data_IF_590876971612
#
_entry.id   IF_590876971612
#
_cell.length_a   1.000
_cell.length_b   1.000
_cell.length_c   1.000
_cell.angle_alpha   90.00
_cell.angle_beta   90.00
_cell.angle_gamma   90.00
#
_symmetry.space_group_name_H-M   'P 1'
#
loop_
_entity.id
_entity.type
_entity.pdbx_description
1 polymer ?
#
# COMPACT_ATOMS: atom_id res chain seq x y z
N UNK A 1 32.01 22.01 43.75
CA UNK A 1 30.54 20.98 44.03
C UNK A 1 29.40 22.12 43.91
N UNK A 2 29.52 23.23 44.66
CA UNK A 2 28.34 23.96 44.95
C UNK A 2 27.89 25.04 43.82
N UNK A 3 29.07 25.72 43.11
CA UNK A 3 29.31 26.70 42.22
C UNK A 3 28.93 25.48 40.63
N UNK A 4 29.19 24.46 40.40
CA UNK A 4 28.74 23.77 39.33
C UNK A 4 26.91 23.12 39.55
N UNK A 5 26.81 22.64 40.49
CA UNK A 5 25.51 22.98 40.48
C UNK A 5 24.32 23.81 40.70
N UNK A 6 25.18 24.92 40.94
CA UNK A 6 24.26 26.47 40.73
C UNK A 6 24.17 26.67 38.87
N UNK A 7 25.43 26.18 38.10
CA UNK A 7 25.76 26.94 37.15
C UNK A 7 24.41 25.66 36.18
N UNK A 8 24.23 24.73 36.06
CA UNK A 8 23.68 23.26 35.76
C UNK A 8 22.26 23.78 35.72
N UNK A 9 21.74 24.40 37.48
CA UNK A 9 20.42 24.39 37.05
C UNK A 9 19.88 25.66 37.14
N UNK A 10 21.06 26.32 36.49
CA UNK A 10 20.50 27.70 35.70
C UNK A 10 21.00 27.45 34.43
N UNK A 11 21.42 26.86 33.66
CA UNK A 11 21.82 26.19 32.68
C UNK A 11 20.04 25.12 32.02
N UNK A 12 19.73 24.36 32.89
CA UNK A 12 18.36 23.45 33.06
C UNK A 12 17.05 24.55 32.81
N UNK A 13 16.96 25.57 33.50
CA UNK A 13 15.97 26.97 33.56
C UNK A 13 16.25 27.51 32.25
N UNK A 14 17.48 28.20 31.61
CA UNK A 14 17.23 28.79 30.17
C UNK A 14 16.75 27.86 29.46
N UNK A 15 17.17 26.17 29.29
CA UNK A 15 16.68 25.69 28.32
C UNK A 15 15.58 25.09 28.36
N UNK A 16 15.22 25.28 29.63
CA UNK A 16 13.22 25.18 30.31
C UNK A 16 12.70 26.03 29.50
N UNK A 17 13.12 27.27 29.86
CA UNK A 17 12.25 28.83 29.61
C UNK A 17 12.65 28.58 27.95
N UNK A 18 13.61 28.35 26.86
CA UNK A 18 13.50 28.46 25.78
C UNK A 18 12.40 27.21 25.11
N UNK A 19 12.45 26.14 25.61
CA UNK A 19 11.75 24.79 25.28
C UNK A 19 9.63 25.52 25.72
N UNK A 20 10.09 26.13 26.37
CA UNK A 20 8.42 26.63 26.49
C UNK A 20 8.58 27.59 25.89
N UNK A 21 9.26 28.38 25.21
CA UNK A 21 9.29 29.36 24.00
C UNK A 21 8.54 29.09 23.23
N UNK A 22 9.21 28.13 22.39
CA UNK A 22 9.47 27.14 21.17
C UNK A 22 7.49 26.67 21.44
N UNK A 23 7.23 25.87 22.19
CA UNK A 23 5.95 25.61 22.46
C UNK A 23 5.00 26.44 22.68
N UNK A 24 4.85 27.28 23.45
CA UNK A 24 4.17 28.61 23.54
C UNK A 24 3.88 28.99 21.77
N UNK A 25 5.03 28.95 21.11
CA UNK A 25 4.74 29.29 19.37
C UNK A 25 4.74 28.39 18.56
N UNK A 26 4.35 26.75 19.20
CA UNK A 26 4.00 25.35 17.98
C UNK A 26 2.76 25.80 17.88
N UNK A 27 2.19 24.78 16.65
CA UNK A 27 1.56 24.97 15.99
C UNK A 27 0.81 22.89 16.01
N UNK A 28 -0.16 23.02 16.71
CA UNK A 28 -0.63 21.65 16.06
C UNK A 28 -1.77 21.64 14.38
N UNK A 29 -1.02 20.36 13.84
CA UNK A 29 -1.87 20.02 12.53
C UNK A 29 -2.81 18.89 12.90
N UNK A 30 -4.09 18.88 12.41
CA UNK A 30 -5.02 18.03 12.68
C UNK A 30 -5.64 17.62 11.42
N UNK A 31 -6.13 16.30 10.98
CA UNK A 31 -6.96 15.83 10.03
C UNK A 31 -8.27 16.31 9.91
N UNK A 32 -9.20 16.81 9.01
CA UNK A 32 -10.70 17.15 9.01
C UNK A 32 -11.10 16.34 9.10
N UNK A 33 -10.83 15.13 9.91
CA UNK A 33 -11.38 14.07 11.46
C UNK A 33 -11.23 14.34 13.01
N UNK A 34 -9.96 14.92 13.00
CA UNK A 34 -9.47 15.62 14.33
C UNK A 34 -8.50 14.65 14.67
N UNK A 35 -7.83 14.01 13.81
CA UNK A 35 -6.59 13.27 13.87
C UNK A 35 -5.45 14.10 14.16
N UNK A 36 -4.24 13.50 14.71
CA UNK A 36 -3.11 14.46 15.16
C UNK A 36 -1.91 14.12 13.85
N UNK A 37 -1.78 14.96 13.10
CA UNK A 37 -0.84 14.82 11.62
C UNK A 37 0.61 15.22 12.13
N UNK A 38 1.04 16.11 12.34
CA UNK A 38 2.28 16.78 12.78
C UNK A 38 1.68 17.92 13.93
N UNK A 39 3.26 18.03 14.81
CA UNK A 39 3.45 19.34 15.31
C UNK A 39 4.72 19.96 15.06
N UNK A 40 4.46 21.18 14.62
CA UNK A 40 5.30 22.17 14.22
C UNK A 40 6.04 23.44 15.55
N UNK A 41 7.14 23.11 14.91
CA UNK A 41 8.36 23.75 16.11
C UNK A 41 8.83 24.65 15.67
N UNK A 42 8.85 26.00 16.03
CA UNK A 42 9.45 26.96 15.69
C UNK A 42 10.37 27.24 16.31
N UNK A 43 12.08 27.34 15.55
CA UNK A 43 13.12 27.18 16.31
C UNK A 43 13.77 28.42 15.06
N UNK A 44 15.14 29.07 15.80
CA UNK A 44 15.64 30.21 15.80
C UNK A 44 15.67 30.50 13.56
N UNK A 45 16.32 29.08 12.96
CA UNK A 45 16.22 29.24 11.37
C UNK A 45 15.06 28.45 11.02
N UNK A 46 13.83 28.41 10.96
CA UNK A 46 12.69 27.68 10.36
C UNK A 46 11.52 27.09 11.43
N UNK A 47 11.15 25.72 10.89
CA UNK A 47 10.66 24.94 11.75
C UNK A 47 11.12 23.53 11.53
N UNK A 48 10.83 22.80 12.41
CA UNK A 48 11.24 21.18 12.99
C UNK A 48 9.47 20.79 12.48
N UNK A 49 9.49 20.17 11.12
CA UNK A 49 8.08 19.31 11.69
C UNK A 49 8.25 18.40 12.02
N UNK A 50 7.37 17.96 12.99
CA UNK A 50 7.48 16.91 13.93
C UNK A 50 6.17 15.80 13.23
N UNK A 51 6.37 14.78 13.03
CA UNK A 51 5.37 13.61 12.29
C UNK A 51 4.54 13.45 13.80
N UNK A 52 3.45 13.33 13.84
CA UNK A 52 2.42 12.96 15.24
C UNK A 52 1.32 11.65 15.05
N UNK A 53 1.50 11.43 13.57
CA UNK A 53 0.35 10.63 13.16
C UNK A 53 0.51 9.01 13.93
N UNK A 54 1.79 8.55 14.22
CA UNK A 54 2.31 7.59 15.11
C UNK A 54 1.72 7.88 16.21
N UNK A 55 1.56 9.01 16.74
CA UNK A 55 1.18 9.46 18.19
C UNK A 55 -0.16 8.67 18.58
N UNK A 56 -0.80 8.47 17.45
CA UNK A 56 -2.18 7.38 17.42
C UNK A 56 -3.44 8.52 18.11
N UNK A 57 -3.36 9.50 18.31
CA UNK A 57 -4.14 10.65 19.08
C UNK A 57 -4.91 11.34 18.20
N UNK A 58 -6.21 11.85 18.85
CA UNK A 58 -7.38 12.43 18.30
C UNK A 58 -7.72 13.31 19.11
N UNK A 59 -8.72 14.43 18.47
CA UNK A 59 -9.27 15.79 19.28
C UNK A 59 -10.86 15.24 18.85
N UNK A 60 -11.66 14.90 19.30
CA UNK A 60 -12.99 14.36 19.30
C UNK A 60 -13.15 14.00 18.09
N UNK A 61 -12.55 12.87 17.66
CA UNK A 61 -12.32 12.27 16.28
C UNK A 61 -13.68 11.76 15.11
N UNK A 62 -13.89 12.45 14.15
CA UNK A 62 -15.03 12.22 13.69
C UNK A 62 -14.17 12.02 12.39
N UNK A 63 -13.87 10.65 11.98
CA UNK A 63 -13.09 10.04 10.81
C UNK A 63 -14.41 9.45 10.09
N UNK A 64 -14.49 10.28 8.64
CA UNK A 64 -15.04 9.91 7.89
C UNK A 64 -15.57 8.75 7.42
N UNK A 65 -16.57 8.38 7.45
CA UNK A 65 -16.89 6.83 6.31
C UNK A 65 -16.53 5.79 7.47
N UNK A 66 -16.82 4.37 6.93
CA UNK A 66 -16.02 3.33 7.80
C UNK A 66 -15.05 2.91 7.69
N UNK A 67 -14.14 2.43 8.60
CA UNK A 67 -12.85 1.43 8.14
C UNK A 67 -12.78 0.41 9.16
N UNK A 68 -12.15 -0.27 8.19
CA UNK A 68 -12.51 -2.12 8.03
C UNK A 68 -13.83 -2.38 7.65
N UNK A 69 -14.28 -3.21 7.91
CA UNK A 69 -14.10 -4.29 8.61
C UNK A 69 -12.49 -5.05 8.60
N UNK A 70 -11.78 -5.06 9.55
CA UNK A 70 -10.86 -6.33 9.75
C UNK A 70 -11.84 -7.56 10.13
N UNK A 71 -11.76 -8.85 9.71
CA UNK A 71 -12.23 -9.73 9.63
C UNK A 71 -11.22 -11.23 10.56
N UNK A 72 -11.09 -11.38 11.64
CA UNK A 72 -10.24 -12.36 12.47
C UNK A 72 -10.81 -13.85 12.79
N UNK A 73 -10.59 -14.92 11.74
CA UNK A 73 -10.69 -15.97 12.10
C UNK A 73 -10.22 -16.12 13.43
N UNK A 74 -11.06 -16.51 14.19
CA UNK A 74 -10.51 -17.53 15.41
C UNK A 74 -10.64 -19.14 15.57
N UNK A 75 -10.72 -19.62 16.47
CA UNK A 75 -10.54 -21.32 17.01
C UNK A 75 -11.99 -21.95 16.45
N UNK A 76 -13.16 -20.85 17.04
CA UNK A 76 -14.61 -21.04 16.86
C UNK A 76 -15.44 -20.38 16.12
N UNK A 77 -15.08 -18.73 15.80
CA UNK A 77 -15.67 -17.78 15.09
C UNK A 77 -14.87 -16.97 14.45
N UNK A 78 -15.75 -16.32 13.89
CA UNK A 78 -15.05 -15.07 13.03
C UNK A 78 -15.67 -14.14 13.89
N UNK A 79 -14.12 -12.90 14.16
CA UNK A 79 -14.61 -11.35 14.95
C UNK A 79 -14.30 -10.79 14.27
N UNK A 80 -15.41 -9.62 14.08
CA UNK A 80 -15.23 -8.39 12.67
C UNK A 80 -15.37 -7.23 13.64
N UNK A 81 -14.48 -6.20 13.61
CA UNK A 81 -13.99 -5.25 14.08
C UNK A 81 -14.29 -4.05 12.87
N UNK A 82 -14.63 -2.60 13.16
CA UNK A 82 -14.91 -1.85 12.05
C UNK A 82 -14.77 -0.65 13.00
N UNK A 83 -14.47 0.54 12.63
CA UNK A 83 -14.50 1.82 12.98
C UNK A 83 -15.67 2.76 12.01
N UNK A 84 -16.81 3.36 12.77
CA UNK A 84 -17.35 3.82 12.30
C UNK A 84 -18.22 5.25 13.19
N UNK A 85 -17.49 6.42 12.19
CA UNK A 85 -17.50 7.63 12.89
C UNK A 85 -16.71 8.14 14.07
N UNK A 86 -17.82 7.56 15.13
CA UNK A 86 -17.55 7.58 16.86
C UNK A 86 -17.20 6.12 17.44
N UNK A 87 -17.79 5.20 17.00
CA UNK A 87 -17.75 4.14 17.30
C UNK A 87 -16.93 2.96 16.93
N UNK A 88 -16.48 1.98 17.88
CA UNK A 88 -16.19 0.95 17.37
C UNK A 88 -17.36 -0.50 17.24
N UNK A 89 -17.44 -0.69 16.18
CA UNK A 89 -18.57 -1.52 16.26
C UNK A 89 -17.92 -3.28 16.17
N UNK A 90 -18.25 -3.97 17.22
CA UNK A 90 -17.20 -5.50 17.03
C UNK A 90 -18.63 -6.25 16.69
N UNK A 91 -18.64 -7.23 15.74
CA UNK A 91 -19.75 -8.69 15.79
C UNK A 91 -18.86 -9.80 16.18
N UNK A 92 -19.41 -10.98 16.85
CA UNK A 92 -18.78 -12.72 16.93
C UNK A 92 -20.14 -13.10 15.89
N UNK A 93 -19.38 -14.14 14.34
CA UNK A 93 -19.90 -14.60 13.85
C UNK A 93 -19.72 -16.16 14.11
N UNK A 94 -20.80 -16.78 13.91
CA UNK A 94 -20.13 -18.19 13.63
C UNK A 94 -19.38 -18.37 12.37
N UNK A 95 -18.51 -19.66 12.41
CA UNK A 95 -17.01 -20.12 11.21
C UNK A 95 -17.94 -19.88 10.38
N UNK A 96 -18.81 -20.77 10.05
CA UNK A 96 -19.68 -21.00 8.76
C UNK A 96 -20.29 -19.90 8.20
N UNK A 97 -20.04 -18.53 8.54
CA UNK A 97 -20.66 -17.42 7.89
C UNK A 97 -20.42 -17.43 6.83
N UNK A 98 -21.39 -17.23 5.62
CA UNK A 98 -20.47 -16.66 4.39
C UNK A 98 -20.92 -15.46 3.61
N UNK A 99 -22.05 -15.18 4.35
CA UNK A 99 -22.42 -13.65 4.01
C UNK A 99 -22.54 -12.90 5.54
N UNK A 100 -21.02 -11.77 5.74
CA UNK A 100 -21.88 -11.17 7.12
C UNK A 100 -22.17 -9.35 6.46
N UNK A 101 -22.84 -9.12 7.52
CA UNK A 101 -23.84 -7.63 7.29
C UNK A 101 -23.03 -6.71 8.41
N UNK A 102 -22.99 -5.08 8.46
CA UNK A 102 -22.78 -4.69 9.29
C UNK A 102 -23.55 -3.01 8.92
N UNK A 103 -23.81 -2.98 10.06
CA UNK A 103 -24.74 -1.33 10.34
C UNK A 103 -23.63 -0.15 10.32
N UNK A 104 -23.36 0.93 9.66
CA UNK A 104 -23.08 2.17 10.05
C UNK A 104 -23.96 3.07 9.43
N UNK A 105 -24.36 3.66 10.79
CA UNK A 105 -24.97 5.54 10.55
C UNK A 105 -26.56 4.60 9.96
N UNK A 106 -26.90 3.58 9.65
CA UNK A 106 -28.89 3.29 9.09
C UNK A 106 -27.83 2.56 7.52
N UNK A 107 -26.54 2.65 7.11
CA UNK A 107 -25.54 2.20 5.60
C UNK A 107 -25.36 0.49 6.16
N UNK A 108 -26.08 0.07 5.42
CA UNK A 108 -25.69 -1.32 5.29
C UNK A 108 -24.60 -1.73 4.67
N UNK A 109 -23.92 -2.71 5.07
CA UNK A 109 -22.55 -3.11 4.36
C UNK A 109 -22.69 -4.55 4.01
N UNK A 110 -22.59 -5.24 2.92
CA UNK A 110 -22.47 -6.65 3.18
C UNK A 110 -21.11 -6.93 2.57
N UNK A 111 -20.53 -8.48 3.09
CA UNK A 111 -19.31 -8.74 2.83
C UNK A 111 -19.01 -10.23 2.38
N UNK A 112 -18.58 -10.91 1.48
CA UNK A 112 -18.79 -12.07 0.67
C UNK A 112 -17.68 -12.86 1.36
N UNK A 113 -18.01 -13.61 2.53
CA UNK A 113 -16.21 -14.10 3.24
C UNK A 113 -15.90 -14.91 2.63
N UNK A 114 -16.22 -15.83 1.38
CA UNK A 114 -15.97 -16.59 0.93
C UNK A 114 -16.60 -17.94 0.96
N UNK A 115 -17.10 -18.90 0.25
CA UNK A 115 -17.08 -20.38 0.29
C UNK A 115 -15.90 -20.55 -0.15
N UNK A 116 -15.66 -21.61 -1.27
CA UNK A 116 -14.38 -22.54 -1.39
C UNK A 116 -13.31 -21.41 -1.36
N UNK A 117 -11.89 -22.43 -1.27
CA UNK A 117 -10.82 -21.32 -1.58
C UNK A 117 -10.63 -20.77 -2.74
N UNK A 118 -9.60 -19.53 -3.20
CA UNK A 118 -9.94 -18.86 -4.48
C UNK A 118 -8.92 -19.70 -4.99
N UNK A 119 -8.46 -20.20 -6.30
CA UNK A 119 -7.44 -20.83 -7.18
C UNK A 119 -6.85 -19.30 -7.75
N UNK A 120 -5.61 -19.51 -7.57
CA UNK A 120 -4.74 -18.59 -7.74
C UNK A 120 -4.06 -18.77 -9.16
N UNK A 121 -3.33 -18.36 -10.35
CA UNK A 121 -2.86 -19.36 -11.25
C UNK A 121 -2.38 -17.84 -11.90
N UNK A 122 -0.48 -17.88 -11.53
CA UNK A 122 -0.28 -16.94 -11.81
C UNK A 122 0.63 -16.85 -13.39
N UNK A 123 0.56 -18.03 -14.07
CA UNK A 123 0.69 -18.77 -15.37
C UNK A 123 -0.41 -18.96 -16.29
N UNK A 124 -0.84 -18.20 -17.53
CA UNK A 124 -1.92 -18.50 -17.96
C UNK A 124 -1.59 -18.73 -19.20
N UNK A 125 -1.68 -19.53 -20.44
CA UNK A 125 -0.92 -19.78 -21.53
C UNK A 125 -1.35 -18.65 -22.71
N UNK A 126 -2.84 -18.49 -22.84
CA UNK A 126 -3.22 -17.31 -23.59
C UNK A 126 -4.56 -16.60 -23.23
N UNK A 127 -4.91 -16.19 -22.20
CA UNK A 127 -6.44 -15.69 -22.15
C UNK A 127 -7.08 -14.85 -23.25
N UNK A 128 -8.14 -14.75 -23.51
CA UNK A 128 -8.58 -13.69 -24.39
C UNK A 128 -8.72 -12.46 -24.38
N UNK A 129 -8.75 -12.03 -23.29
CA UNK A 129 -8.90 -10.65 -22.60
C UNK A 129 -8.38 -10.43 -21.25
N UNK A 130 -7.33 -9.55 -20.85
CA UNK A 130 -6.70 -9.19 -19.74
C UNK A 130 -7.09 -7.33 -19.69
N UNK A 131 -7.39 -7.05 -18.36
CA UNK A 131 -7.71 -5.70 -18.02
C UNK A 131 -6.13 -5.30 -17.20
N UNK A 132 -5.61 -4.27 -16.93
CA UNK A 132 -4.59 -3.88 -16.42
C UNK A 132 -4.74 -2.66 -15.48
N UNK A 133 -4.54 -2.97 -14.39
CA UNK A 133 -4.02 -1.71 -13.64
C UNK A 133 -3.61 -1.58 -12.47
N UNK A 134 -3.02 -0.35 -11.95
CA UNK A 134 -1.64 -0.52 -11.19
C UNK A 134 -2.29 0.86 -9.92
N UNK A 135 -1.46 0.61 -8.90
CA UNK A 135 -1.17 1.66 -7.76
C UNK A 135 -2.86 2.55 -7.49
N UNK A 136 -3.38 1.73 -6.28
CA UNK A 136 -4.91 1.88 -6.39
C UNK A 136 -5.10 2.75 -4.88
N UNK A 137 -4.04 2.38 -4.17
CA UNK A 137 -3.64 3.41 -3.26
C UNK A 137 -4.79 3.67 -2.25
N UNK A 138 -5.98 2.57 -1.92
CA UNK A 138 -6.76 2.70 -1.27
C UNK A 138 -7.94 3.97 -1.77
N UNK A 139 -7.60 3.93 -3.14
CA UNK A 139 -9.13 4.86 -3.64
C UNK A 139 -10.06 3.96 -4.43
N UNK A 140 -11.16 3.79 -3.64
CA UNK A 140 -12.08 2.65 -4.67
C UNK A 140 -13.27 3.60 -5.77
N UNK A 141 -13.49 5.14 -5.13
CA UNK A 141 -13.88 5.57 -6.45
C UNK A 141 -13.47 5.40 -7.54
N UNK A 142 -12.04 5.76 -7.66
CA UNK A 142 -11.34 5.63 -8.91
C UNK A 142 -11.47 4.25 -9.75
N UNK A 143 -11.44 3.40 -8.72
CA UNK A 143 -11.08 1.84 -8.76
C UNK A 143 -12.67 1.90 -9.70
N UNK A 144 -13.85 1.90 -9.20
CA UNK A 144 -15.08 1.21 -9.76
C UNK A 144 -15.61 2.80 -10.49
N UNK A 145 -15.31 3.02 -11.39
CA UNK A 145 -15.23 4.05 -12.32
C UNK A 145 -14.16 3.39 -13.55
N UNK A 146 -13.09 3.51 -13.03
CA UNK A 146 -11.90 2.70 -14.01
C UNK A 146 -12.61 1.28 -14.71
N UNK A 147 -13.01 0.51 -13.59
CA UNK A 147 -13.60 -1.26 -13.20
C UNK A 147 -14.36 -0.85 -14.82
N UNK A 148 -15.60 0.01 -14.11
CA UNK A 148 -16.98 0.04 -15.36
C UNK A 148 -16.42 0.54 -16.55
N UNK A 149 -15.78 1.67 -17.04
CA UNK A 149 -15.71 2.01 -18.45
C UNK A 149 -14.80 1.35 -18.75
N UNK A 150 -13.54 0.22 -17.76
CA UNK A 150 -13.05 -0.91 -19.05
C UNK A 150 -13.75 -2.03 -19.38
N UNK A 151 -15.26 -2.10 -18.89
CA UNK A 151 -15.79 -3.11 -19.01
C UNK A 151 -15.83 -3.83 -18.30
N UNK A 152 -14.98 -3.98 -17.06
CA UNK A 152 -14.67 -5.10 -15.89
C UNK A 152 -15.79 -5.44 -15.12
N UNK A 153 -16.37 -4.13 -15.00
CA UNK A 153 -17.71 -4.51 -14.01
C UNK A 153 -19.06 -4.16 -14.64
N UNK A 154 -20.28 -4.12 -14.29
CA UNK A 154 -21.50 -4.06 -14.54
C UNK A 154 -22.03 -2.47 -14.18
N UNK A 155 -22.88 -1.61 -14.19
CA UNK A 155 -23.67 -0.85 -13.40
C UNK A 155 -24.02 -0.84 -12.01
N UNK A 156 -23.91 -2.37 -11.50
CA UNK A 156 -24.28 -2.60 -9.90
C UNK A 156 -22.52 -2.58 -9.47
N UNK A 157 -21.63 -2.93 -10.54
CA UNK A 157 -20.27 -3.03 -10.05
C UNK A 157 -20.05 -4.91 -9.81
N UNK A 158 -20.57 -5.62 -10.56
CA UNK A 158 -20.40 -7.02 -10.64
C UNK A 158 -19.78 -7.25 -11.68
N UNK A 159 -18.64 -8.49 -11.43
CA UNK A 159 -17.94 -9.03 -12.54
C UNK A 159 -18.68 -9.16 -13.64
N UNK A 160 -18.90 -8.82 -14.98
CA UNK A 160 -19.17 -9.18 -16.30
C UNK A 160 -17.89 -9.02 -17.46
N UNK A 161 -16.86 -9.01 -17.02
CA UNK A 161 -15.40 -9.82 -17.73
C UNK A 161 -15.51 -11.05 -18.47
N UNK A 162 -16.49 -11.71 -18.16
CA UNK A 162 -16.77 -13.54 -18.38
C UNK A 162 -15.71 -14.32 -18.02
N UNK A 163 -14.62 -15.11 -18.74
CA UNK A 163 -13.49 -15.82 -18.34
C UNK A 163 -12.04 -14.47 -18.69
N UNK A 164 -12.29 -13.61 -18.92
CA UNK A 164 -11.26 -12.48 -18.58
C UNK A 164 -10.56 -12.49 -18.06
N UNK A 165 -9.67 -11.59 -17.89
CA UNK A 165 -8.41 -11.82 -15.91
C UNK A 165 -8.19 -10.58 -16.30
N UNK A 166 -8.56 -9.96 -15.08
CA UNK A 166 -8.44 -8.87 -14.77
C UNK A 166 -6.73 -8.55 -13.55
N UNK A 167 -5.91 -8.25 -13.72
CA UNK A 167 -4.40 -7.95 -13.21
C UNK A 167 -4.31 -6.36 -12.51
N UNK A 168 -4.20 -6.27 -10.86
CA UNK A 168 -4.22 -5.43 -10.39
C UNK A 168 -2.36 -5.42 -9.79
N UNK A 169 -1.63 -4.74 -10.52
CA UNK A 169 0.00 -4.78 -10.26
C UNK A 169 0.01 -4.23 -8.70
N UNK A 170 -0.33 -4.14 -7.98
CA UNK A 170 0.11 -3.96 -6.57
C UNK A 170 -0.27 -2.48 -6.27
N UNK A 171 0.00 -2.30 -5.25
CA UNK A 171 0.09 -1.10 -3.98
C UNK A 171 -1.76 -0.92 -4.16
N UNK A 172 -2.52 -2.00 -3.45
CA UNK A 172 -3.66 -1.66 -3.46
C UNK A 172 -3.90 -0.69 -2.12
N UNK A 173 -2.78 -0.59 -0.99
CA UNK A 173 -2.86 -0.24 0.29
C UNK A 173 -2.72 0.80 0.50
N UNK A 174 -2.57 1.41 2.04
CA UNK A 174 -1.68 2.77 2.13
C UNK A 174 -2.19 3.84 1.41
N UNK A 175 -1.62 5.45 1.69
CA UNK A 175 -1.93 6.07 1.16
C UNK A 175 -3.29 6.85 1.10
N UNK A 176 -4.51 6.40 0.90
CA UNK A 176 -5.73 6.49 1.13
C UNK A 176 -6.23 5.86 1.93
N UNK A 177 -7.36 6.52 1.91
CA UNK A 177 -8.19 5.93 3.10
C UNK A 177 -9.24 4.73 3.38
N UNK A 178 -9.77 4.72 2.13
CA UNK A 178 -10.47 3.33 1.29
C UNK A 178 -10.11 2.09 1.70
N UNK A 179 -8.85 1.76 2.23
CA UNK A 179 -8.36 0.33 1.76
C UNK A 179 -8.69 -0.50 2.43
N UNK A 180 -9.68 -0.67 2.88
CA UNK A 180 -10.13 -1.80 3.45
C UNK A 180 -11.36 -2.25 2.69
N UNK A 181 -12.60 -0.77 2.23
CA UNK A 181 -13.48 -0.79 1.04
C UNK A 181 -13.03 -1.37 -0.39
N UNK A 182 -11.92 -1.08 -0.51
CA UNK A 182 -11.20 -1.75 -1.64
C UNK A 182 -10.70 -2.71 -2.01
N UNK A 183 -9.94 -3.21 -0.50
CA UNK A 183 -9.65 -4.58 -0.44
C UNK A 183 -11.18 -5.71 -0.42
N UNK A 184 -11.83 -5.51 -0.08
CA UNK A 184 -13.17 -5.94 0.22
C UNK A 184 -13.68 -6.30 -1.43
N UNK A 185 -13.96 -4.99 -1.93
CA UNK A 185 -14.21 -5.34 -3.32
C UNK A 185 -13.55 -6.04 -4.41
N UNK A 186 -11.84 -5.81 -4.40
CA UNK A 186 -10.96 -6.58 -5.35
C UNK A 186 -11.45 -8.32 -4.60
N UNK A 187 -11.53 -8.44 -3.23
CA UNK A 187 -11.61 -9.51 -3.02
C UNK A 187 -13.27 -10.27 -3.32
N UNK A 188 -14.10 -9.67 -3.40
CA UNK A 188 -15.23 -9.68 -3.90
C UNK A 188 -15.62 -10.10 -5.58
N UNK A 189 -14.55 -9.37 -5.86
CA UNK A 189 -14.74 -9.53 -7.48
C UNK A 189 -13.67 -10.56 -8.15
N UNK A 190 -12.78 -11.07 -7.12
CA UNK A 190 -12.10 -12.01 -7.25
C UNK A 190 -12.97 -13.47 -7.28
N UNK A 191 -14.07 -13.43 -6.35
CA UNK A 191 -15.10 -14.27 -6.13
C UNK A 191 -15.80 -14.46 -7.36
N UNK A 192 -16.40 -13.43 -8.13
CA UNK A 192 -17.05 -13.36 -8.90
C UNK A 192 -16.75 -13.67 -10.46
N UNK A 193 -15.42 -13.49 -10.50
CA UNK A 193 -14.74 -13.63 -11.90
C UNK A 193 -14.48 -15.02 -11.93
N UNK A 194 -13.76 -16.08 -10.90
CA UNK A 194 -13.70 -17.21 -10.56
C UNK A 194 -14.65 -18.31 -10.55
N UNK A 195 -15.99 -17.72 -10.43
CA UNK A 195 -17.44 -18.45 -10.61
C UNK A 195 -18.08 -18.31 -12.38
N UNK A 196 -17.35 -17.21 -12.82
CA UNK A 196 -17.58 -17.28 -14.56
C UNK A 196 -16.50 -17.91 -15.18
N UNK A 197 -15.62 -18.42 -14.63
CA UNK A 197 -13.62 -18.78 -15.37
C UNK A 197 -12.96 -17.37 -15.66
N UNK A 198 -13.38 -16.62 -15.21
CA UNK A 198 -11.95 -15.79 -15.00
C UNK A 198 -11.22 -15.98 -13.84
N UNK A 199 -10.47 -14.46 -13.44
CA UNK A 199 -9.34 -14.67 -12.63
C UNK A 199 -9.49 -12.98 -12.12
N UNK A 200 -9.40 -12.30 -10.63
CA UNK A 200 -8.68 -11.00 -10.58
C UNK A 200 -7.89 -11.41 -9.70
N UNK A 201 -6.38 -10.85 -10.48
CA UNK A 201 -5.06 -11.07 -9.87
C UNK A 201 -4.44 -10.12 -9.13
N UNK A 202 -4.47 -9.71 -7.78
CA UNK A 202 -3.71 -8.89 -7.55
C UNK A 202 -2.32 -9.06 -7.16
N UNK A 203 -1.34 -8.41 -8.08
CA UNK A 203 0.19 -8.85 -7.62
C UNK A 203 0.27 -7.84 -6.33
N UNK A 204 1.63 -8.71 -5.22
CA UNK A 204 1.83 -7.40 -4.31
C UNK A 204 2.88 -6.68 -4.88
N UNK A 205 2.24 -5.43 -4.55
CA UNK A 205 3.45 -4.15 -4.49
C UNK A 205 4.06 -3.95 -3.53
N UNK A 206 5.16 -2.82 -3.32
CA UNK A 206 5.92 -2.74 -2.19
C UNK A 206 4.99 -1.93 -1.13
N UNK A 207 4.04 -1.49 -1.10
CA UNK A 207 2.84 -1.26 -0.17
C UNK A 207 2.10 -2.31 0.80
N UNK A 208 1.75 -3.27 -0.54
CA UNK A 208 1.54 -4.52 0.41
C UNK A 208 2.35 -5.55 0.97
N UNK A 209 3.62 -5.50 1.04
CA UNK A 209 4.85 -5.81 1.28
C UNK A 209 5.28 -4.74 2.79
N UNK A 210 4.86 -3.56 2.75
CA UNK A 210 4.78 -2.67 3.90
C UNK A 210 4.05 -3.04 4.86
N UNK A 211 2.44 -3.37 4.60
CA UNK A 211 1.85 -3.44 5.07
C UNK A 211 1.64 -4.83 6.18
N UNK A 212 2.05 -5.93 5.07
CA UNK A 212 2.56 -7.25 5.93
C UNK A 212 3.42 -7.30 6.94
N UNK A 213 3.96 -6.21 7.11
CA UNK A 213 5.78 -6.16 7.20
C UNK A 213 5.72 -5.02 8.36
N UNK A 214 4.41 -4.42 8.95
CA UNK A 214 4.40 -3.67 10.01
C UNK A 214 5.39 -2.26 9.67
N UNK A 215 5.54 -1.83 8.15
CA UNK A 215 5.87 -0.29 8.05
C UNK A 215 5.01 0.41 7.72
N UNK A 216 4.56 1.59 8.45
CA UNK A 216 2.96 2.49 8.42
C UNK A 216 3.16 3.94 8.02
N UNK A 217 4.60 3.83 7.27
CA UNK A 217 5.49 5.55 6.97
C UNK A 217 4.47 5.80 5.89
N UNK A 218 4.10 4.96 4.69
CA UNK A 218 2.82 5.43 4.42
C UNK A 218 1.58 5.31 4.43
N UNK A 219 1.11 5.01 5.70
CA UNK A 219 -0.56 5.22 5.45
C UNK A 219 -1.51 6.40 6.12
N UNK A 220 -2.33 6.40 5.26
CA UNK A 220 -3.28 7.44 5.79
C UNK A 220 -3.82 7.73 7.09
N UNK A 221 -3.34 8.84 7.40
CA UNK A 221 -3.20 9.28 9.03
C UNK A 221 -4.57 9.25 9.58
N UNK A 222 -5.67 8.92 9.39
CA UNK A 222 -7.27 8.84 9.70
C UNK A 222 -7.31 7.61 9.33
N UNK A 223 -7.06 7.00 8.48
CA UNK A 223 -7.05 5.42 8.26
C UNK A 223 -6.24 4.31 9.30
N UNK A 224 -4.89 4.97 9.60
CA UNK A 224 -4.15 4.90 10.16
C UNK A 224 -4.38 4.42 11.85
N UNK A 225 -5.14 6.02 12.15
CA UNK A 225 -5.55 5.75 13.67
C UNK A 225 -6.41 4.72 14.17
N UNK A 226 -7.52 5.08 13.14
CA UNK A 226 -9.25 4.25 13.24
C UNK A 226 -8.74 2.81 13.17
N UNK A 227 -8.30 2.24 12.73
CA UNK A 227 -7.64 0.96 12.41
C UNK A 227 -6.40 0.24 14.01
N UNK A 228 -6.10 1.64 14.48
CA UNK A 228 -5.59 1.04 15.37
C UNK A 228 -6.55 1.57 16.43
N UNK A 229 -7.46 2.11 17.12
CA UNK A 229 -8.54 1.33 17.84
C UNK A 229 -9.14 0.45 17.41
N UNK A 230 -8.98 -0.55 16.72
CA UNK A 230 -9.26 -1.69 16.75
C UNK A 230 -8.67 -2.88 17.27
N UNK A 231 -6.93 -2.88 16.72
CA UNK A 231 -5.88 -3.97 16.98
C UNK A 231 -4.65 -3.37 15.86
N UNK A 232 -3.60 -3.24 16.77
CA UNK A 232 -2.02 -2.87 15.92
C UNK A 232 -2.54 -3.33 14.17
N UNK A 233 -1.95 -1.94 13.29
CA UNK A 233 -1.98 -1.81 11.89
C UNK A 233 -1.88 -3.01 11.45
N UNK A 234 -0.40 -3.37 12.05
CA UNK A 234 -0.13 -4.85 11.26
C UNK A 234 -0.69 -6.22 11.06
N UNK A 235 -1.28 -5.99 12.45
CA UNK A 235 -2.39 -7.50 13.08
C UNK A 235 -3.26 -7.26 11.80
N UNK A 236 -3.79 -6.02 11.49
CA UNK A 236 -5.02 -6.23 10.96
C UNK A 236 -5.10 -7.06 9.27
N UNK A 237 -3.85 -7.19 9.42
CA UNK A 237 -3.20 -7.87 7.59
C UNK A 237 -2.31 -9.14 8.41
N UNK A 238 -2.98 -9.64 9.27
CA UNK A 238 -2.51 -10.79 9.91
C UNK A 238 -3.28 -12.14 8.96
N UNK A 239 -2.11 -13.28 9.38
CA UNK A 239 -2.88 -14.30 8.35
C UNK A 239 -3.90 -14.64 8.50
N UNK A 240 -4.28 -15.07 9.88
CA UNK A 240 -5.87 -15.49 10.45
C UNK A 240 -6.90 -13.87 10.12
N UNK A 241 -6.85 -12.94 9.38
CA UNK A 241 -7.75 -12.20 9.33
C UNK A 241 -8.07 -12.66 7.75
N UNK A 242 -9.37 -12.18 6.86
CA UNK A 242 -9.82 -12.57 6.01
C UNK A 242 -9.28 -12.06 4.97
N UNK A 243 -8.95 -10.89 4.67
CA UNK A 243 -8.09 -10.22 3.87
C UNK A 243 -6.37 -10.20 4.14
N UNK A 244 -5.97 -10.49 5.26
CA UNK A 244 -4.56 -11.10 5.40
C UNK A 244 -4.03 -12.37 4.98
N UNK A 245 -5.34 -13.01 5.22
CA UNK A 245 -4.67 -14.52 4.61
C UNK A 245 -5.06 -14.53 3.09
N UNK A 246 -6.07 -13.90 2.65
CA UNK A 246 -5.86 -13.69 0.89
C UNK A 246 -5.10 -13.05 0.33
N UNK A 247 -4.36 -12.25 0.65
CA UNK A 247 -2.72 -11.31 0.53
C UNK A 247 -1.81 -11.94 -0.06
N UNK A 248 -1.85 -12.50 1.08
CA UNK A 248 -1.00 -13.66 1.51
C UNK A 248 -0.59 -14.90 0.34
N UNK A 249 -1.70 -15.10 -0.34
CA UNK A 249 -1.69 -16.11 -1.41
C UNK A 249 -1.68 -15.55 -2.70
N UNK A 250 -1.42 -14.02 -2.93
CA UNK A 250 -1.22 -13.07 -4.32
C UNK A 250 0.63 -13.75 -4.28
N UNK A 251 0.66 -13.81 -5.95
CA UNK A 251 1.80 -13.82 -6.40
C UNK A 251 2.26 -12.21 -6.53
N UNK A 252 3.71 -12.40 -6.67
CA UNK A 252 4.59 -10.79 -7.19
C UNK A 252 5.11 -10.34 -8.42
N UNK A 253 4.56 -11.98 -9.29
CA UNK A 253 5.01 -11.43 -10.36
C UNK A 253 4.04 -12.54 -11.29
N UNK A 254 3.71 -12.11 -12.25
CA UNK A 254 2.93 -13.65 -13.73
C UNK A 254 3.20 -12.91 -14.82
N UNK A 255 2.68 -14.27 -15.40
CA UNK A 255 2.90 -14.28 -16.96
C UNK A 255 1.09 -14.55 -17.53
N UNK A 256 0.74 -13.66 -18.58
CA UNK A 256 -0.14 -14.18 -19.17
C UNK A 256 -0.08 -13.97 -20.76
N UNK A 257 0.27 -15.25 -21.52
CA UNK A 257 0.81 -15.60 -23.30
C UNK A 257 2.02 -14.79 -23.13
N UNK A 258 2.28 -13.92 -24.26
CA UNK A 258 3.53 -13.25 -24.43
C UNK A 258 3.75 -11.82 -23.48
N UNK A 259 2.99 -11.89 -22.55
CA UNK A 259 3.58 -10.99 -21.28
C UNK A 259 3.84 -11.14 -19.89
N UNK A 260 4.68 -10.54 -19.47
CA UNK A 260 4.93 -10.83 -17.85
C UNK A 260 4.84 -9.35 -17.00
N UNK A 261 3.98 -9.64 -16.15
CA UNK A 261 3.30 -8.75 -15.11
C UNK A 261 4.04 -8.53 -13.45
N UNK A 262 4.85 -7.33 -13.52
CA UNK A 262 5.50 -7.36 -12.36
C UNK A 262 5.13 -5.75 -11.82
N UNK A 263 4.88 -5.31 -10.48
CA UNK A 263 4.61 -3.88 -10.10
C UNK A 263 5.99 -3.05 -10.41
N UNK A 264 7.28 -2.92 -9.88
CA UNK A 264 8.15 -2.77 -10.46
C UNK A 264 9.06 -2.77 -11.72
N UNK A 265 9.17 -4.05 -11.95
CA UNK A 265 10.30 -4.16 -12.65
C UNK A 265 10.96 -5.62 -12.84
N UNK A 266 11.96 -6.18 -13.63
CA UNK A 266 13.10 -6.86 -13.38
C UNK A 266 14.42 -6.45 -13.50
N UNK A 267 15.10 -6.35 -12.19
CA UNK A 267 16.50 -6.05 -12.23
C UNK A 267 16.98 -7.08 -12.67
N UNK A 268 18.53 -6.90 -12.79
CA UNK A 268 19.66 -7.64 -13.42
C UNK A 268 19.92 -8.47 -12.26
N UNK A 269 19.25 -8.15 -10.98
CA UNK A 269 20.06 -9.28 -10.37
C UNK A 269 19.27 -10.45 -9.98
N UNK A 270 17.85 -9.90 -10.19
CA UNK A 270 16.50 -10.71 -10.74
C UNK A 270 16.87 -11.80 -11.66
N UNK A 271 16.96 -10.78 -12.99
CA UNK A 271 17.39 -11.75 -14.39
C UNK A 271 18.16 -13.07 -14.20
N UNK A 272 19.41 -12.46 -13.35
CA UNK A 272 20.65 -13.08 -12.87
C UNK A 272 20.61 -13.90 -12.15
N UNK A 273 19.35 -14.61 -11.28
CA UNK A 273 18.80 -15.31 -10.26
C UNK A 273 18.53 -16.76 -11.29
N UNK A 274 18.23 -16.59 -12.60
CA UNK A 274 17.52 -17.61 -13.23
C UNK A 274 16.40 -18.30 -13.32
N UNK A 275 15.48 -17.56 -12.18
CA UNK A 275 14.05 -18.47 -11.69
C UNK A 275 13.05 -18.00 -12.65
N UNK A 276 12.06 -19.24 -12.81
CA UNK A 276 10.89 -19.20 -13.73
C UNK A 276 9.97 -18.51 -12.48
N UNK A 277 8.82 -17.92 -13.52
CA UNK A 277 7.69 -17.31 -12.30
C UNK A 277 7.22 -18.32 -11.46
N UNK A 278 6.83 -19.24 -11.34
CA UNK A 278 6.56 -20.35 -10.67
C UNK A 278 7.68 -20.25 -9.47
N UNK A 279 8.80 -20.09 -9.94
CA UNK A 279 10.45 -20.67 -9.20
C UNK A 279 10.19 -19.24 -7.93
N UNK A 280 10.13 -18.10 -8.35
CA UNK A 280 10.11 -16.18 -7.77
C UNK A 280 8.93 -16.56 -7.54
N UNK A 281 7.80 -16.79 -7.44
CA UNK A 281 6.45 -16.86 -7.21
C UNK A 281 6.68 -17.64 -5.43
N UNK A 282 6.95 -18.59 -5.39
CA UNK A 282 7.27 -20.26 -4.03
C UNK A 282 8.48 -19.17 -3.89
N UNK A 283 9.12 -18.54 -4.14
CA UNK A 283 10.45 -18.24 -2.98
C UNK A 283 10.08 -17.20 -2.49
N UNK A 284 9.15 -16.47 -3.04
CA UNK A 284 8.76 -14.99 -2.54
C UNK A 284 7.43 -15.85 -1.43
N UNK A 285 6.66 -15.97 -1.55
CA UNK A 285 5.36 -17.17 -0.71
C UNK A 285 6.30 -17.49 0.32
N UNK A 286 7.63 -18.56 -0.04
CA UNK A 286 8.66 -18.59 1.41
C UNK A 286 8.65 -17.61 2.12
N UNK A 287 9.13 -16.85 1.69
CA UNK A 287 9.81 -15.33 2.52
C UNK A 287 8.75 -14.67 3.48
N UNK A 288 7.34 -14.31 2.73
CA UNK A 288 6.55 -14.46 3.81
C UNK A 288 5.83 -15.09 4.92
N UNK A 289 6.82 -15.93 5.41
CA UNK A 289 6.47 -16.89 6.65
C UNK A 289 7.99 -16.57 7.15
N UNK A 290 8.64 -16.01 6.75
CA UNK A 290 9.84 -15.13 7.54
C UNK A 290 9.96 -14.12 8.23
N UNK A 291 10.46 -13.83 9.06
CA UNK A 291 10.60 -12.74 9.93
C UNK A 291 11.67 -12.20 9.52
N UNK A 292 11.67 -10.33 9.38
CA UNK A 292 12.84 -9.52 8.90
C UNK A 292 13.94 -10.05 8.83
N UNK A 293 14.90 -10.47 10.17
CA UNK A 293 16.28 -11.03 10.52
C UNK A 293 16.13 -12.87 9.94
N UNK A 294 15.37 -13.01 9.31
CA UNK A 294 14.97 -14.45 8.68
C UNK A 294 15.71 -14.48 6.91
N UNK A 295 14.88 -13.26 6.82
CA UNK A 295 15.31 -13.18 5.27
C UNK A 295 16.96 -12.89 5.09
N UNK A 296 17.28 -13.61 3.65
CA UNK A 296 18.75 -13.87 3.08
C UNK A 296 18.87 -12.91 2.52
N UNK A 297 20.33 -12.03 2.58
CA UNK A 297 20.32 -10.91 1.32
C UNK A 297 20.31 -11.30 0.00
N UNK A 298 20.12 -12.48 -0.58
CA UNK A 298 19.33 -12.77 -1.58
C UNK A 298 18.13 -12.65 -2.02
N UNK A 299 17.15 -13.03 -0.77
CA UNK A 299 15.97 -12.92 -0.79
C UNK A 299 15.10 -11.62 -0.71
N UNK A 300 16.31 -10.81 -0.39
CA UNK A 300 16.08 -9.55 0.07
C UNK A 300 16.12 -8.32 -1.34
N UNK A 301 16.95 -8.79 -2.07
CA UNK A 301 17.45 -7.98 -2.90
C UNK A 301 16.58 -8.86 -4.09
N UNK A 302 16.16 -9.61 -4.39
CA UNK A 302 15.12 -10.10 -5.42
C UNK A 302 13.45 -9.40 -5.02
N UNK A 303 13.08 -9.04 -3.50
CA UNK A 303 11.99 -9.16 -3.53
C UNK A 303 11.88 -7.75 -2.86
N UNK A 304 12.41 -7.45 -2.20
CA UNK A 304 12.45 -6.21 -1.11
C UNK A 304 12.83 -4.92 -1.03
N UNK A 305 14.49 -4.98 -1.39
CA UNK A 305 14.84 -3.72 -1.61
C UNK A 305 14.59 -3.31 -3.31
N UNK A 306 15.80 -1.86 -3.49
CA UNK A 306 15.70 -1.15 -4.91
C UNK A 306 15.56 -2.15 -5.74
N UNK A 307 16.40 -3.21 -6.06
CA UNK A 307 16.71 -4.33 -6.89
C UNK A 307 15.15 -5.35 -6.69
N UNK A 308 14.37 -5.36 -6.15
CA UNK A 308 13.49 -6.51 -6.19
C UNK A 308 12.16 -5.86 -7.40
N UNK A 309 11.67 -7.08 -7.62
CA UNK A 309 10.05 -6.93 -8.10
C UNK A 309 9.36 -5.94 -8.60
N UNK A 310 9.41 -5.85 -6.85
CA UNK A 310 7.97 -4.63 -6.67
C UNK A 310 8.82 -3.03 -6.27
N UNK A 311 9.71 -2.92 -6.37
CA UNK A 311 10.78 -1.78 -6.18
C UNK A 311 11.48 -1.30 -7.16
N UNK A 312 11.93 -2.08 -8.30
CA UNK A 312 12.96 -1.47 -9.58
C UNK A 312 12.45 -0.49 -10.23
N UNK A 313 13.06 0.98 -10.16
CA UNK A 313 12.09 1.94 -11.31
C UNK A 313 13.07 1.96 -12.25
N UNK A 314 14.52 1.68 -12.66
CA UNK A 314 15.43 1.86 -13.80
C UNK A 314 15.03 1.39 -14.95
N UNK A 315 14.28 0.53 -15.39
CA UNK A 315 13.43 0.61 -16.62
C UNK A 315 12.99 1.98 -17.01
N UNK A 316 12.43 3.30 -16.47
CA UNK A 316 11.75 4.03 -16.60
C UNK A 316 12.30 5.75 -16.05
N UNK A 317 14.31 5.08 -15.64
CA UNK A 317 14.92 6.33 -14.84
C UNK A 317 15.45 6.72 -16.25
N UNK A 318 15.28 8.41 -16.43
CA UNK A 318 16.35 8.68 -17.73
C UNK A 318 17.41 9.00 -17.11
N UNK A 319 17.99 8.50 -15.89
CA UNK A 319 19.05 8.81 -14.75
C UNK A 319 19.49 8.13 -14.27
N UNK A 320 20.54 6.84 -14.95
CA UNK A 320 21.29 6.37 -13.74
C UNK A 320 22.75 6.13 -14.26
N UNK A 321 22.91 7.29 -14.29
CA UNK A 321 24.66 7.61 -14.21
C UNK A 321 25.40 6.36 -13.41
N UNK A 322 25.16 5.52 -12.76
CA UNK A 322 25.20 4.48 -12.29
C UNK A 322 25.81 3.11 -13.35
N UNK A 323 24.57 3.03 -14.52
CA UNK A 323 24.39 1.96 -15.41
C UNK A 323 24.63 2.92 -17.02
N UNK A 324 25.59 3.97 -16.92
CA UNK A 324 25.61 4.53 -17.95
C UNK A 324 26.83 4.22 -19.07
N UNK A 325 26.33 3.35 -19.78
CA UNK A 325 27.23 2.70 -20.89
C UNK A 325 26.15 2.51 -22.15
N UNK A 326 25.96 2.34 -23.66
CA UNK A 326 25.65 1.62 -24.57
C UNK A 326 24.11 2.19 -24.88
N UNK A 327 23.21 0.96 -25.24
CA UNK A 327 21.59 1.17 -25.36
C UNK A 327 20.86 1.00 -24.44
N UNK A 328 21.66 0.88 -23.13
CA UNK A 328 20.73 0.40 -21.63
C UNK A 328 19.44 2.33 -21.91
N UNK A 329 18.67 1.75 -21.67
CA UNK A 329 17.92 0.28 -20.99
C UNK A 329 17.63 -0.96 -21.57
N UNK A 330 17.31 -0.77 -23.45
CA UNK A 330 17.08 -1.43 -24.24
C UNK A 330 17.47 -2.62 -23.98
N UNK A 331 18.47 -3.12 -24.21
CA UNK A 331 19.47 -4.17 -23.85
C UNK A 331 19.27 -5.14 -22.91
N UNK A 332 18.80 -4.38 -21.64
CA UNK A 332 18.29 -4.96 -20.15
C UNK A 332 16.81 -5.63 -20.75
N UNK A 333 16.18 -5.06 -21.02
CA UNK A 333 14.80 -5.24 -21.59
C UNK A 333 14.82 -6.58 -22.50
N UNK A 334 15.40 -6.58 -23.47
CA UNK A 334 15.59 -7.81 -24.61
C UNK A 334 15.95 -9.30 -23.72
N UNK A 335 16.87 -9.17 -22.30
CA UNK A 335 17.34 -10.12 -22.06
C UNK A 335 16.31 -10.74 -20.54
N UNK A 336 15.29 -9.68 -20.06
CA UNK A 336 14.58 -10.14 -19.77
C UNK A 336 13.38 -10.80 -20.82
N UNK A 337 13.14 -10.20 -21.94
CA UNK A 337 11.98 -10.92 -22.60
C UNK A 337 12.45 -11.93 -23.28
N UNK A 338 13.45 -12.15 -23.40
CA UNK A 338 14.43 -13.28 -23.82
C UNK A 338 13.99 -14.54 -22.82
N UNK A 339 14.44 -14.43 -21.59
CA UNK A 339 14.65 -15.44 -20.79
C UNK A 339 13.74 -15.58 -20.23
N UNK A 340 12.28 -15.00 -20.39
CA UNK A 340 10.63 -15.21 -19.50
C UNK A 340 10.26 -15.78 -21.18
N UNK A 341 10.79 -15.72 -22.01
CA UNK A 341 9.67 -16.13 -23.42
C UNK A 341 8.72 -15.44 -23.04
N UNK A 342 8.31 -13.93 -23.02
CA UNK A 342 7.79 -13.19 -23.58
C UNK A 342 7.72 -11.93 -24.34
N UNK A 343 6.85 -11.27 -25.16
CA UNK A 343 7.11 -10.07 -26.12
C UNK A 343 6.80 -8.55 -25.67
N UNK A 344 6.41 -8.19 -24.76
CA UNK A 344 6.31 -7.72 -23.81
C UNK A 344 6.07 -7.32 -21.99
N UNK A 345 6.69 -7.00 -21.09
CA UNK A 345 6.79 -6.68 -20.04
C UNK A 345 5.39 -5.41 -19.69
N UNK A 346 4.95 -5.69 -18.23
CA UNK A 346 3.81 -4.94 -18.13
C UNK A 346 4.40 -4.23 -16.82
N UNK A 347 4.82 -2.85 -16.35
CA UNK A 347 4.97 -2.86 -15.12
C UNK A 347 4.13 -1.72 -14.55
N UNK A 348 3.90 -1.28 -13.41
CA UNK A 348 3.52 -0.06 -12.79
C UNK A 348 4.09 1.01 -11.74
N UNK A 349 4.21 0.74 -10.55
CA UNK A 349 4.93 1.26 -9.47
C UNK A 349 5.67 2.97 -9.83
N UNK A 350 6.16 3.36 -10.96
CA UNK A 350 6.85 4.62 -11.65
C UNK A 350 6.10 5.22 -12.49
N UNK A 351 5.15 6.70 -11.71
CA UNK A 351 4.48 7.40 -12.45
C UNK A 351 5.01 7.90 -13.88
N UNK A 352 4.31 7.90 -14.39
CA UNK A 352 4.73 8.94 -16.18
C UNK A 352 3.32 9.84 -16.03
N UNK A 353 3.79 10.85 -16.65
CA UNK A 353 2.69 11.65 -17.08
C UNK A 353 1.03 11.02 -17.72
N UNK A 354 1.30 10.41 -18.56
CA UNK A 354 0.42 9.13 -19.20
C UNK A 354 1.22 7.65 -19.68
N UNK A 355 0.31 7.01 -19.58
CA UNK A 355 0.59 6.07 -19.58
C UNK A 355 1.57 5.00 -20.84
N UNK A 356 1.96 4.50 -21.21
CA UNK A 356 2.85 4.56 -22.76
C UNK A 356 3.81 2.87 -22.67
N UNK A 357 3.67 2.73 -24.51
CA UNK A 357 4.41 1.64 -24.70
C UNK A 357 5.54 2.48 -25.44
N UNK A 358 6.69 1.68 -24.81
CA UNK A 358 8.57 2.02 -24.79
C UNK A 358 8.63 0.79 -25.68
N UNK A 359 9.47 1.14 -26.49
CA UNK A 359 10.88 0.14 -27.23
C UNK A 359 9.52 -0.67 -27.92
N UNK A 360 9.09 -0.05 -29.36
CA UNK A 360 7.98 -0.21 -29.99
C UNK A 360 7.32 -1.17 -28.94
N UNK A 361 6.70 -1.49 -27.94
CA UNK A 361 5.67 -1.68 -27.42
C UNK A 361 5.82 -3.01 -26.54
N UNK A 362 7.61 -3.29 -25.95
CA UNK A 362 8.17 -4.05 -25.44
C UNK A 362 8.41 -3.60 -24.02
N UNK A 363 7.70 -2.49 -23.18
CA UNK A 363 7.43 -1.92 -22.49
C UNK A 363 6.37 -1.43 -22.38
N UNK A 364 4.99 -1.65 -21.17
CA UNK A 364 4.06 -1.39 -21.18
C UNK A 364 4.10 -1.03 -19.78
N UNK A 365 4.33 0.60 -19.58
CA UNK A 365 3.61 0.84 -18.07
C UNK A 365 2.70 1.76 -18.21
N UNK A 366 1.89 1.38 -17.06
CA UNK A 366 0.40 1.56 -16.74
C UNK A 366 0.24 2.43 -15.79
N UNK A 367 1.54 3.19 -15.19
CA UNK A 367 1.05 3.91 -13.86
C UNK A 367 1.28 5.25 -14.40
N UNK A 368 0.14 6.01 -14.03
CA UNK A 368 0.17 7.54 -14.42
C UNK A 368 -0.35 8.48 -13.72
N UNK A 369 0.25 9.60 -13.47
CA UNK A 369 -0.29 10.89 -12.71
C UNK A 369 -1.55 11.76 -13.88
N UNK A 370 -1.17 12.00 -15.16
CA UNK A 370 -2.22 13.17 -15.93
C UNK A 370 -3.34 12.88 -16.29
N UNK A 371 -3.42 11.51 -16.38
CA UNK A 371 -4.46 10.59 -17.56
C UNK A 371 -4.72 9.26 -16.54
N UNK A 372 -5.62 8.81 -16.54
CA UNK A 372 -6.10 7.51 -16.42
C UNK A 372 -6.91 6.61 -17.95
N UNK A 373 -5.68 5.31 -17.61
CA UNK A 373 -6.44 4.72 -18.97
C UNK A 373 -6.14 3.31 -18.62
N UNK A 374 -7.17 1.89 -18.98
CA UNK A 374 -7.11 0.64 -18.74
C UNK A 374 -5.78 0.34 -19.88
N UNK A 375 -5.03 -0.49 -19.68
CA UNK A 375 -4.27 -1.49 -20.55
C UNK A 375 -5.63 -2.92 -21.06
N UNK A 376 -5.85 -2.93 -21.42
CA UNK A 376 -6.66 -3.45 -22.47
C UNK A 376 -5.82 -4.55 -23.39
N UNK A 377 -5.44 -6.30 -23.29
CA UNK A 377 -4.57 -7.28 -23.84
C UNK A 377 -5.45 -8.03 -24.45
N UNK A 378 -6.12 -7.75 -26.12
CA UNK A 378 -7.22 -9.04 -26.26
C UNK A 378 -6.94 -9.61 -27.73
N UNK A 379 -6.90 -10.80 -27.54
CA UNK A 379 -6.43 -11.74 -28.68
C UNK A 379 -4.79 -11.60 -29.02
N UNK A 380 -3.91 -11.38 -27.56
CA UNK A 380 -2.82 -11.01 -27.61
C UNK A 380 -1.98 -9.47 -28.24
N UNK A 381 -3.48 -8.86 -28.51
CA UNK A 381 -2.93 -7.40 -28.81
C UNK A 381 -3.24 -6.61 -27.37
N UNK A 382 -2.51 -5.57 -27.07
CA UNK A 382 -2.38 -4.57 -26.22
C UNK A 382 -2.28 -3.39 -27.07
N UNK A 383 -3.18 -2.43 -26.15
CA UNK A 383 -3.77 -1.31 -26.43
C UNK A 383 -4.14 -0.36 -25.10
N UNK A 384 -4.07 1.09 -24.93
CA UNK A 384 -4.27 1.80 -24.32
C UNK A 384 -5.90 2.07 -24.36
N UNK A 385 -6.76 2.48 -23.51
CA UNK A 385 -8.22 2.97 -23.50
C UNK A 385 -8.28 3.47 -22.44
N UNK A 386 -8.40 5.17 -22.62
CA UNK A 386 -9.15 6.54 -21.47
C UNK A 386 -10.24 5.94 -21.46
N UNK A 387 -10.41 6.19 -19.51
CA UNK A 387 -11.61 5.86 -18.78
C UNK A 387 -11.80 6.98 -18.31
N UNK A 388 -10.98 8.23 -18.82
CA UNK A 388 -11.85 9.40 -18.27
C UNK A 388 -11.82 10.21 -16.77
N UNK A 389 -11.32 9.58 -15.67
CA UNK A 389 -10.91 9.94 -14.65
C UNK A 389 -9.80 10.11 -14.17
N UNK A 390 -9.16 11.51 -13.85
CA UNK A 390 -7.92 11.21 -13.01
C UNK A 390 -7.60 10.96 -11.47
N UNK A 391 -6.86 9.95 -11.43
CA UNK A 391 -6.22 8.98 -10.43
C UNK A 391 -5.61 10.42 -9.67
N UNK A 392 -6.47 10.77 -8.53
CA UNK A 392 -5.87 11.86 -7.44
C UNK A 392 -5.69 10.81 -6.44
N UNK A 393 -4.35 11.07 -6.14
CA UNK A 393 -3.28 10.63 -5.05
C UNK A 393 -4.28 11.32 -3.73
N UNK A 394 -4.78 10.55 -2.90
CA UNK A 394 -5.21 11.24 -1.37
C UNK A 394 -4.10 11.65 -0.80
N UNK A 395 -4.82 13.15 -0.63
CA UNK A 395 -4.08 14.10 0.09
C UNK A 395 -5.30 14.97 1.10
N UNK A 396 -5.29 14.91 2.33
CA UNK A 396 -5.68 16.19 3.17
C UNK A 396 -6.05 17.39 2.95
N UNK A 397 -7.15 17.48 2.27
CA UNK A 397 -7.17 18.53 1.21
C UNK A 397 -7.13 19.79 2.21
N UNK A 398 -7.85 19.72 3.23
CA UNK A 398 -7.95 20.76 4.49
C UNK A 398 -7.37 20.38 6.01
N UNK A 399 -5.76 20.38 6.11
CA UNK A 399 -5.68 19.89 8.03
C UNK A 399 -6.48 21.48 8.24
N UNK A 400 -6.52 21.04 9.29
CA UNK A 400 -6.87 21.84 10.84
C UNK A 400 -5.65 22.35 11.26
N UNK A 401 -5.38 23.63 11.76
CA UNK A 401 -4.38 24.37 12.51
C UNK A 401 -4.91 25.05 13.57
N UNK A 402 -4.03 24.55 14.73
CA UNK A 402 -4.22 25.31 15.68
C UNK A 402 -3.02 25.36 16.68
N UNK A 403 -2.76 26.57 17.86
CA UNK A 403 -1.80 26.67 18.56
C UNK A 403 -1.84 25.62 19.44
N UNK A 404 -0.36 24.58 19.61
CA UNK A 404 -0.36 23.50 20.96
C UNK A 404 -0.48 24.36 22.24
N UNK A 405 -1.26 23.40 22.84
CA UNK A 405 -1.71 24.02 24.04
C UNK A 405 -1.09 23.49 25.18
N UNK A 406 -0.03 24.17 26.04
CA UNK A 406 0.87 23.69 26.80
C UNK A 406 -0.28 23.09 28.24
N UNK A 407 -1.24 23.14 28.56
CA UNK A 407 -2.25 22.33 29.27
C UNK A 407 -2.89 21.11 28.73
N UNK A 408 -2.48 20.78 27.14
CA UNK A 408 -3.21 19.91 26.55
C UNK A 408 -2.09 18.19 27.37
N UNK A 409 -3.12 17.44 27.71
CA UNK A 409 -2.64 16.08 27.75
C UNK A 409 -2.30 15.36 26.48
N UNK A 410 -3.39 15.49 25.28
CA UNK A 410 -3.05 15.23 24.08
C UNK A 410 -2.15 16.00 22.99
N UNK A 411 -1.99 17.22 23.02
CA UNK A 411 -0.30 17.73 22.23
C UNK A 411 0.64 17.16 22.67
N UNK A 412 0.77 17.29 24.06
CA UNK A 412 2.03 16.46 24.54
C UNK A 412 1.79 14.72 24.24
N UNK A 413 0.76 14.45 24.11
CA UNK A 413 1.35 13.08 23.67
C UNK A 413 1.31 12.86 22.57
N UNK A 414 1.10 13.83 20.97
CA UNK A 414 1.47 14.12 20.16
C UNK A 414 2.73 14.35 19.79
N UNK A 415 3.20 15.27 20.51
CA UNK A 415 4.82 15.83 21.15
C UNK A 415 5.10 14.49 21.38
N UNK A 416 4.94 14.10 22.39
CA UNK A 416 6.22 13.07 22.92
C UNK A 416 5.88 11.61 22.43
N UNK A 417 4.95 11.23 21.75
CA UNK A 417 5.00 9.73 21.41
C UNK A 417 6.59 9.32 21.25
N UNK A 418 6.24 8.10 22.35
CA UNK A 418 7.77 7.82 22.19
C UNK A 418 8.57 7.09 21.33
N UNK A 419 9.49 7.65 21.10
CA UNK A 419 10.38 7.27 19.58
C UNK A 419 10.48 5.34 20.00
N UNK A 420 10.23 4.64 20.99
CA UNK A 420 10.28 3.47 20.84
C UNK A 420 8.87 2.68 20.36
N UNK A 421 7.62 3.75 20.88
CA UNK A 421 6.33 3.35 19.73
C UNK A 421 6.21 3.51 18.65
N UNK A 422 6.74 4.86 17.65
CA UNK A 422 6.95 5.20 16.25
C UNK A 422 7.91 4.03 15.66
N UNK A 423 8.82 3.21 16.66
CA UNK A 423 10.20 2.13 16.57
C UNK A 423 9.60 1.01 16.36
N UNK A 424 8.68 0.70 17.51
CA UNK A 424 8.06 -0.33 17.18
C UNK A 424 6.57 -0.32 16.32
N UNK A 425 6.16 0.15 16.26
CA UNK A 425 4.67 0.71 14.81
C UNK A 425 5.81 0.50 13.64
N UNK A 426 6.99 0.77 13.35
CA UNK A 426 7.36 0.62 12.19
C UNK A 426 8.46 -0.18 12.60
N UNK A 427 8.69 -1.19 13.06
CA UNK A 427 9.74 -2.30 13.36
C UNK A 427 10.58 -2.83 11.66
N UNK A 428 9.64 -3.07 11.04
CA UNK A 428 10.58 -3.05 9.72
C UNK A 428 10.92 -2.14 8.54
N UNK A 429 11.51 -1.16 9.39
CA UNK A 429 12.05 0.31 8.63
C UNK A 429 13.60 0.26 7.83
N UNK A 430 13.96 -0.64 9.30
CA UNK A 430 15.38 -0.70 9.09
C UNK A 430 16.22 -1.64 7.82
N UNK A 431 14.54 -2.79 8.06
CA UNK A 431 14.54 -3.71 7.05
C UNK A 431 14.62 -3.36 5.07
N UNK A 432 13.39 -2.36 5.45
CA UNK A 432 13.30 -1.84 3.86
C UNK A 432 13.80 -0.68 3.74
N UNK A 433 15.09 -0.14 4.21
CA UNK A 433 16.19 0.66 4.00
C UNK A 433 17.14 0.30 3.95
N UNK A 434 17.49 -1.20 4.15
CA UNK A 434 18.54 -1.36 4.23
C UNK A 434 19.92 -1.05 2.60
N UNK A 435 19.51 -0.86 1.88
CA UNK A 435 19.77 -0.47 0.96
C UNK A 435 20.22 0.47 0.00
N UNK A 436 18.93 1.98 0.86
CA UNK A 436 18.85 3.19 0.33
C UNK A 436 20.18 4.32 1.26
N UNK A 437 20.49 5.44 0.28
CA UNK A 437 21.53 5.99 0.88
C UNK A 437 21.03 6.85 1.99
N UNK A 438 21.51 6.72 2.99
CA UNK A 438 21.57 7.14 4.37
C UNK A 438 21.55 8.61 3.90
N UNK A 439 20.30 9.54 3.71
CA UNK A 439 20.23 11.04 3.31
C UNK A 439 21.08 11.31 4.74
N UNK A 440 22.46 11.97 4.37
CA UNK A 440 22.97 12.95 5.48
C UNK A 440 22.30 13.79 6.46
N UNK A 441 21.83 13.56 7.53
CA UNK A 441 21.09 14.70 8.28
C UNK A 441 21.64 16.27 8.38
#
# INVERSE_FOLDING_TARGET
MKALLKIFVATLLVLLVVLLAILANATVELTKGGVYSKVYLPIVVGEIKWNAAGSVQASEPAVSGLQGPVIVKNTSTLQLTAWCQHERITQELPLATVNARLDCQGRQYHYQLAGSPLSINAEIATPAAVAVISDLEGNIEFFEHWARNSGVTDANGDWQFGNGQLIVLGDAVDRGRQVYDLLWRLYQLAQQAQQQGGQLLLLHGNHEQYVMRGLVDRVETEHFWAIEQLMPYEQSFAADTILGGWLRQQPIIARMGDYLFTHGGVSPQVLASGLTVAQLNKRYHDTLQQTNDQVSEADYSLFYGSSGLSQYRALLSDNNEAVSGGDWPEAHLQQILASFKVKALVIGHTPLAKPAALYDGQLLAVEAEQTSSALLIHDGEAKFTDVGMLKTRFSEQQPQHRPFRLWSAADWRALTANRQHLDDLNHAKTFFNRDKPVKGN
#
